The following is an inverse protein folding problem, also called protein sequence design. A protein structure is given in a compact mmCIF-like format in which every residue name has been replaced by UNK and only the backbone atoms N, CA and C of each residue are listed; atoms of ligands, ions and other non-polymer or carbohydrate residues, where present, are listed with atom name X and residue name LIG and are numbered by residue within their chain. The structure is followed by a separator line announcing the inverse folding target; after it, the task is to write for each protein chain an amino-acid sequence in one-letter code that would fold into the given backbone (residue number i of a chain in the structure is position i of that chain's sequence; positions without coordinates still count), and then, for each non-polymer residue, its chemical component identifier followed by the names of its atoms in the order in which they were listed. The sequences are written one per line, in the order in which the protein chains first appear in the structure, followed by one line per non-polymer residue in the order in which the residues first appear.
data_IF_452469483440
#
_entry.id   IF_452469483440
#
_cell.length_a   1.000
_cell.length_b   1.000
_cell.length_c   1.000
_cell.angle_alpha   90.00
_cell.angle_beta   90.00
_cell.angle_gamma   90.00
#
_symmetry.space_group_name_H-M   'P 1'
#
loop_
_entity.id
_entity.type
_entity.pdbx_description
1 polymer ?
#
# COMPACT_ATOMS: atom_id res chain seq x y z
N UNK A 1 -6.24 -23.50 31.52
CA UNK A 1 -7.08 -24.21 31.03
C UNK A 1 -6.90 -23.46 29.56
N UNK A 2 -6.41 -23.97 27.94
CA UNK A 2 -6.58 -23.19 27.03
C UNK A 2 -8.62 -23.03 26.70
N UNK A 3 -9.09 -21.43 27.07
CA UNK A 3 -10.17 -20.99 26.18
C UNK A 3 -10.47 -22.00 25.12
N UNK A 4 -11.82 -22.47 25.16
CA UNK A 4 -12.40 -22.76 23.95
C UNK A 4 -12.04 -21.40 22.22
N UNK A 5 -12.18 -22.07 21.54
CA UNK A 5 -12.75 -21.14 20.07
C UNK A 5 -13.84 -19.78 20.51
N UNK A 6 -14.77 -20.54 20.38
CA UNK A 6 -16.27 -19.78 20.98
C UNK A 6 -16.19 -18.74 22.20
N UNK A 7 -15.29 -19.61 22.96
CA UNK A 7 -15.30 -17.87 24.22
C UNK A 7 -13.84 -16.94 23.55
N UNK A 8 -13.36 -17.64 22.69
CA UNK A 8 -12.29 -16.14 22.62
C UNK A 8 -13.03 -15.58 21.45
N UNK A 9 -13.57 -16.11 20.55
CA UNK A 9 -14.98 -15.47 19.68
C UNK A 9 -15.69 -14.43 20.48
N UNK A 10 -16.61 -15.11 21.47
CA UNK A 10 -17.14 -14.02 22.33
C UNK A 10 -16.51 -12.89 23.36
N UNK A 11 -14.91 -13.17 23.46
CA UNK A 11 -14.17 -12.04 23.97
C UNK A 11 -13.87 -10.83 22.84
N UNK A 12 -13.41 -11.53 22.06
CA UNK A 12 -13.20 -10.60 21.02
C UNK A 12 -14.26 -9.17 20.65
N UNK A 13 -15.61 -9.79 20.42
CA UNK A 13 -16.66 -9.25 20.24
C UNK A 13 -17.20 -8.09 21.14
N UNK A 14 -16.55 -9.00 22.66
CA UNK A 14 -16.86 -7.64 23.71
C UNK A 14 -16.14 -6.53 24.00
N UNK A 15 -14.77 -6.53 22.97
CA UNK A 15 -14.10 -5.79 22.62
C UNK A 15 -14.22 -4.48 21.64
N UNK A 16 -15.88 -4.63 21.02
CA UNK A 16 -16.48 -3.62 20.39
C UNK A 16 -16.12 -2.09 20.48
N UNK A 17 -16.82 -2.06 21.58
CA UNK A 17 -16.33 -0.66 22.06
C UNK A 17 -14.57 0.31 22.14
N UNK A 18 -13.74 -0.51 22.65
CA UNK A 18 -12.35 -0.60 22.63
C UNK A 18 -12.04 -0.61 21.42
N UNK A 19 -12.01 -1.15 20.23
CA UNK A 19 -12.01 -0.87 18.91
C UNK A 19 -12.85 0.40 18.48
N UNK A 20 -13.49 1.06 18.34
CA UNK A 20 -13.94 1.93 18.04
C UNK A 20 -12.87 3.50 18.90
N UNK A 21 -12.80 3.37 19.59
CA UNK A 21 -12.19 4.31 21.29
C UNK A 21 -10.69 4.51 20.50
N UNK A 22 -10.22 3.28 20.61
CA UNK A 22 -9.02 2.96 20.03
C UNK A 22 -8.70 3.66 18.55
N UNK A 23 -9.19 3.28 17.58
CA UNK A 23 -10.25 4.00 15.93
C UNK A 23 -10.09 5.23 15.85
N UNK A 24 -10.95 5.78 16.84
CA UNK A 24 -11.23 7.42 17.21
C UNK A 24 -10.10 8.06 17.84
N UNK A 25 -9.37 7.53 18.66
CA UNK A 25 -7.97 7.99 19.08
C UNK A 25 -6.60 8.01 18.66
N UNK A 26 -6.69 7.43 17.78
CA UNK A 26 -5.35 7.22 16.82
C UNK A 26 -5.81 8.37 15.16
N UNK A 27 -7.45 8.41 15.23
CA UNK A 27 -7.67 9.29 13.95
C UNK A 27 -7.51 10.99 14.47
N UNK A 28 -7.76 11.30 15.94
CA UNK A 28 -7.55 12.68 16.34
C UNK A 28 -5.88 12.74 16.10
N UNK A 29 -5.27 11.54 15.97
CA UNK A 29 -3.21 11.96 16.04
C UNK A 29 -3.24 12.42 14.23
N UNK A 30 -3.31 13.59 14.10
CA UNK A 30 -2.37 13.54 12.34
C UNK A 30 -1.41 12.83 11.63
N UNK A 31 -1.16 12.07 11.09
CA UNK A 31 0.01 11.25 10.71
C UNK A 31 0.04 11.37 9.16
N UNK A 32 -0.25 12.94 8.48
CA UNK A 32 0.09 12.94 7.29
C UNK A 32 1.80 12.09 6.99
N UNK A 33 1.61 11.84 5.68
CA UNK A 33 3.10 10.66 5.99
C UNK A 33 4.19 11.86 5.59
N UNK A 34 4.24 13.33 5.28
CA UNK A 34 5.28 14.44 5.39
C UNK A 34 5.78 15.33 6.76
N UNK A 35 4.26 14.67 8.07
CA UNK A 35 4.03 15.10 8.60
C UNK A 35 4.85 14.40 9.76
N UNK A 36 6.45 13.99 9.86
CA UNK A 36 6.97 13.33 10.54
C UNK A 36 6.61 13.46 11.88
N UNK A 37 6.72 14.03 12.71
CA UNK A 37 5.96 14.68 14.07
C UNK A 37 4.84 13.40 14.67
N UNK A 38 4.01 14.23 14.07
CA UNK A 38 2.49 13.46 13.76
C UNK A 38 2.68 11.45 13.30
N UNK A 39 3.51 11.54 12.74
CA UNK A 39 3.90 10.05 12.11
C UNK A 39 4.00 9.00 13.51
N UNK A 40 5.11 9.95 13.79
CA UNK A 40 6.23 9.40 15.20
C UNK A 40 4.89 9.59 16.61
N UNK A 41 4.01 10.33 16.39
CA UNK A 41 2.87 10.43 17.76
C UNK A 41 2.54 9.57 17.74
N UNK A 42 2.15 8.43 16.27
CA UNK A 42 0.55 8.12 16.17
C UNK A 42 1.83 6.50 16.08
N UNK A 43 2.85 6.42 15.89
CA UNK A 43 3.59 5.41 16.43
C UNK A 43 3.46 4.79 18.12
N UNK A 44 3.90 6.12 18.62
CA UNK A 44 4.08 6.24 19.95
C UNK A 44 2.88 5.46 20.20
N UNK A 45 1.44 5.75 19.89
CA UNK A 45 0.44 5.39 20.53
C UNK A 45 0.04 3.85 20.31
N UNK A 46 0.80 3.40 18.90
CA UNK A 46 0.85 2.03 18.85
C UNK A 46 1.86 1.18 19.69
N UNK A 47 2.42 1.56 19.67
CA UNK A 47 3.95 1.18 20.92
C UNK A 47 2.97 0.80 21.85
N UNK A 48 2.43 1.91 22.33
CA UNK A 48 2.01 1.57 23.97
C UNK A 48 0.52 0.74 23.41
N UNK A 49 -0.09 0.64 22.68
CA UNK A 49 -1.20 -0.05 22.43
C UNK A 49 -1.23 -1.74 22.09
N UNK A 50 -0.36 -2.02 21.86
CA UNK A 50 0.22 -3.43 21.34
C UNK A 50 1.32 -3.94 22.26
N UNK A 51 1.41 -3.14 23.41
CA UNK A 51 2.33 -3.67 24.41
C UNK A 51 1.57 -4.86 25.22
N UNK A 52 1.33 -5.81 24.34
CA UNK A 52 0.80 -7.14 24.89
C UNK A 52 1.45 -8.18 25.54
N UNK A 53 1.57 -8.63 26.40
CA UNK A 53 1.94 -9.94 26.84
C UNK A 53 2.40 -11.12 25.33
N UNK A 54 3.80 -11.27 25.60
CA UNK A 54 3.96 -12.27 24.40
C UNK A 54 4.56 -11.58 22.84
N UNK A 55 4.29 -10.35 23.12
CA UNK A 55 5.35 -9.44 21.62
C UNK A 55 6.57 -9.02 22.11
N UNK A 56 7.41 -8.69 21.26
CA UNK A 56 8.17 -7.78 21.45
C UNK A 56 8.42 -6.87 20.55
N UNK A 57 8.37 -5.68 21.09
CA UNK A 57 8.81 -4.62 19.91
C UNK A 57 10.03 -3.89 19.81
N UNK A 58 10.00 -3.64 18.46
CA UNK A 58 11.31 -3.34 17.66
C UNK A 58 10.93 -2.30 16.54
N UNK A 59 11.81 -0.57 16.50
CA UNK A 59 11.45 -0.30 15.72
C UNK A 59 12.74 -0.20 14.21
N UNK A 60 12.12 0.40 13.11
CA UNK A 60 13.22 0.72 11.80
C UNK A 60 13.32 1.84 11.52
N UNK A 61 14.05 2.26 12.04
CA UNK A 61 14.62 3.90 11.72
C UNK A 61 14.40 4.27 10.32
N UNK A 62 14.05 5.58 9.75
CA UNK A 62 13.53 5.76 8.60
C UNK A 62 13.72 7.50 8.39
N UNK A 63 14.87 7.42 7.26
CA UNK A 63 15.36 8.96 7.25
C UNK A 63 14.68 9.99 6.55
N UNK A 64 14.58 10.72 7.18
CA UNK A 64 13.35 12.23 6.75
C UNK A 64 11.59 11.56 6.98
N UNK A 65 11.64 10.33 7.64
CA UNK A 65 10.29 9.53 8.07
C UNK A 65 10.17 9.35 9.26
N UNK A 66 8.93 9.02 9.37
CA UNK A 66 8.39 8.42 11.15
C UNK A 66 9.24 7.01 10.90
N UNK A 67 9.39 6.78 12.04
CA UNK A 67 9.81 5.47 12.24
C UNK A 67 8.54 4.33 11.99
N UNK A 68 9.15 2.90 11.64
CA UNK A 68 8.30 2.02 11.70
C UNK A 68 8.28 0.96 12.39
N UNK A 69 6.98 0.31 12.64
CA UNK A 69 7.04 -0.43 14.36
C UNK A 69 6.58 -2.08 13.74
N UNK A 70 7.54 -2.68 14.60
CA UNK A 70 7.13 -4.32 14.30
C UNK A 70 7.06 -5.07 15.78
N UNK A 71 6.00 -5.54 15.82
CA UNK A 71 5.89 -6.55 17.44
C UNK A 71 5.62 -8.14 16.48
N UNK A 72 6.53 -8.95 17.59
CA UNK A 72 6.91 -10.22 17.03
C UNK A 72 6.65 -11.28 18.36
N UNK A 73 6.06 -12.30 18.13
CA UNK A 73 6.22 -13.25 19.54
C UNK A 73 7.55 -14.08 19.07
N UNK A 74 7.79 -14.93 20.29
CA UNK A 74 9.17 -15.33 20.22
C UNK A 74 8.90 -16.74 19.39
N UNK A 75 7.57 -17.67 19.05
CA UNK A 75 7.26 -18.50 18.85
C UNK A 75 8.20 -19.17 17.19
N UNK A 76 8.40 -20.28 17.20
CA UNK A 76 9.42 -20.60 16.19
C UNK A 76 8.63 -20.95 15.06
N UNK A 77 9.10 -20.93 13.90
CA UNK A 77 8.35 -21.20 12.22
C UNK A 77 8.27 -20.32 11.14
N UNK A 78 7.37 -20.90 10.15
CA UNK A 78 6.98 -19.80 9.54
C UNK A 78 6.32 -18.99 9.98
N UNK A 79 6.60 -17.53 10.07
CA UNK A 79 5.11 -16.79 10.41
C UNK A 79 3.78 -16.45 9.42
N UNK A 80 3.05 -15.46 10.09
CA UNK A 80 1.96 -15.24 9.72
C UNK A 80 2.28 -13.70 10.28
N UNK A 81 2.33 -13.03 8.70
CA UNK A 81 2.36 -11.69 8.69
C UNK A 81 1.20 -11.02 9.17
N UNK A 82 0.64 -9.87 9.84
CA UNK A 82 -0.45 -8.79 10.13
C UNK A 82 0.48 -7.79 9.19
N UNK A 83 -0.01 -6.86 8.31
CA UNK A 83 0.18 -5.97 7.94
C UNK A 83 -0.35 -5.15 7.40
N UNK A 84 -0.17 -3.73 8.31
CA UNK A 84 -0.45 -2.50 8.29
C UNK A 84 0.38 -1.02 8.14
N UNK A 85 -0.38 -0.09 7.92
CA UNK A 85 0.73 1.49 8.20
C UNK A 85 -0.20 2.37 8.58
N UNK A 86 0.44 3.49 9.20
CA UNK A 86 -0.02 4.20 10.12
C UNK A 86 0.13 5.46 9.74
N UNK A 87 0.69 6.12 8.71
CA UNK A 87 0.35 7.33 7.55
C UNK A 87 -0.86 7.04 7.89
N UNK A 88 -1.22 9.02 6.73
CA UNK A 88 -1.93 9.00 5.84
C UNK A 88 -1.88 10.20 5.18
N UNK A 89 -2.73 10.12 3.56
CA UNK A 89 -2.45 11.21 2.50
C UNK A 89 -2.89 13.11 3.22
N UNK A 90 -3.67 12.96 4.53
CA UNK A 90 -4.56 14.21 5.35
C UNK A 90 -3.17 15.09 6.09
N UNK A 91 -2.97 16.18 5.03
CA UNK A 91 -2.12 17.36 5.69
C UNK A 91 -2.62 17.46 6.85
N UNK A 92 -2.15 18.21 8.07
CA UNK A 92 -2.50 19.23 9.17
C UNK A 92 -3.79 20.11 8.44
N UNK A 93 -4.94 20.24 9.29
CA UNK A 93 -5.74 21.41 8.93
C UNK A 93 -7.19 21.36 7.53
N UNK A 94 -6.65 19.91 7.31
CA UNK A 94 -7.13 19.67 5.75
C UNK A 94 -8.28 18.65 5.85
N UNK A 95 -8.02 17.55 6.50
CA UNK A 95 -9.08 16.73 7.25
C UNK A 95 -9.37 16.28 8.69
N UNK A 96 -9.79 16.60 9.72
CA UNK A 96 -9.89 16.39 10.94
C UNK A 96 -11.03 15.90 12.09
N UNK A 97 -10.98 15.26 12.50
CA UNK A 97 -11.45 15.26 13.56
C UNK A 97 -12.44 13.64 14.14
N UNK A 98 -12.83 13.12 14.55
CA UNK A 98 -13.72 11.71 14.67
C UNK A 98 -15.50 12.25 14.41
N UNK A 99 -16.03 11.97 13.57
CA UNK A 99 -17.59 11.97 13.83
C UNK A 99 -18.63 10.66 13.79
N UNK A 100 -19.63 10.49 14.32
CA UNK A 100 -20.15 9.22 14.26
C UNK A 100 -21.65 9.67 13.60
N UNK A 101 -22.29 8.82 12.82
CA UNK A 101 -23.21 9.22 12.41
C UNK A 101 -23.86 8.16 11.56
N UNK A 102 -25.24 7.42 12.04
CA UNK A 102 -25.94 6.57 11.36
C UNK A 102 -25.13 5.28 11.36
N UNK A 103 -24.65 4.37 11.96
CA UNK A 103 -23.51 3.41 12.05
C UNK A 103 -22.25 3.81 11.52
N UNK A 104 -22.05 4.76 11.12
CA UNK A 104 -20.54 5.19 10.46
C UNK A 104 -19.56 6.00 10.78
N UNK A 105 -18.57 5.82 10.90
CA UNK A 105 -17.51 6.82 11.38
C UNK A 105 -16.59 7.40 10.69
N UNK A 106 -16.43 8.51 10.55
CA UNK A 106 -15.46 9.63 9.70
C UNK A 106 -14.56 10.03 10.42
N UNK A 107 -13.65 10.31 9.86
CA UNK A 107 -12.10 10.47 10.50
C UNK A 107 -10.95 10.39 9.63
N UNK A 108 -9.68 11.16 9.27
CA UNK A 108 -8.82 11.02 8.55
C UNK A 108 -7.99 9.26 8.65
N UNK A 109 -7.80 8.44 8.32
CA UNK A 109 -7.41 7.28 8.17
C UNK A 109 -8.78 5.69 9.09
N UNK A 110 -9.94 6.34 9.18
CA UNK A 110 -10.44 5.56 9.83
C UNK A 110 -10.70 4.20 9.55
N UNK A 111 -10.69 4.49 8.10
CA UNK A 111 -10.94 3.34 6.74
C UNK A 111 -9.26 2.75 6.21
N UNK A 112 -8.38 3.98 5.82
CA UNK A 112 -7.27 4.05 5.72
C UNK A 112 -5.80 4.14 6.20
N UNK A 113 -5.53 3.21 7.45
CA UNK A 113 -6.11 2.10 7.98
C UNK A 113 -5.77 1.75 9.08
N UNK A 114 -6.23 2.94 10.11
CA UNK A 114 -6.36 2.90 11.60
C UNK A 114 -7.49 2.03 11.97
N UNK A 115 -8.63 1.63 11.33
CA UNK A 115 -9.46 0.87 12.24
C UNK A 115 -9.01 -0.95 11.41
N UNK A 116 -8.14 -1.14 10.57
CA UNK A 116 -7.59 -2.05 10.35
C UNK A 116 -6.23 -2.60 11.59
N UNK A 117 -6.00 -1.95 11.87
CA UNK A 117 -4.99 -1.85 12.75
C UNK A 117 -5.60 -1.86 14.06
N UNK A 118 -7.01 -1.86 14.63
CA UNK A 118 -7.53 -1.60 15.88
C UNK A 118 -8.23 -2.83 15.99
N UNK A 119 -8.45 -3.35 14.41
CA UNK A 119 -8.95 -4.80 14.26
C UNK A 119 -7.77 -6.11 14.96
N UNK A 120 -6.88 -5.66 14.58
CA UNK A 120 -5.04 -6.65 14.78
C UNK A 120 -5.59 -6.64 16.09
N UNK A 121 -5.39 -5.31 16.70
CA UNK A 121 -5.18 -4.88 18.38
C UNK A 121 -5.88 -6.02 19.23
N UNK A 122 -7.15 -5.76 18.73
CA UNK A 122 -8.11 -6.56 19.49
C UNK A 122 -8.13 -7.73 19.37
N UNK A 123 -8.04 -8.41 18.44
CA UNK A 123 -7.83 -9.76 18.10
C UNK A 123 -6.67 -10.67 19.05
N UNK A 124 -5.25 -9.75 18.81
CA UNK A 124 -4.09 -10.02 19.52
C UNK A 124 -4.27 -9.92 20.84
N UNK A 125 -4.69 -9.22 21.78
CA UNK A 125 -4.97 -8.69 23.06
C UNK A 125 -6.52 -9.83 23.45
N UNK A 126 -6.87 -10.02 22.86
CA UNK A 126 -7.64 -11.62 23.00
C UNK A 126 -7.17 -12.52 23.29
N UNK A 127 -6.22 -12.86 22.41
CA UNK A 127 -5.35 -14.35 22.02
C UNK A 127 -4.15 -14.26 23.47
N UNK A 128 -3.69 -12.89 23.51
CA UNK A 128 -2.74 -12.51 25.03
C UNK A 128 -3.67 -13.31 26.32
N UNK A 129 -5.15 -12.61 26.49
CA UNK A 129 -5.82 -12.73 27.84
C UNK A 129 -6.05 -14.56 27.52
N UNK A 130 -6.13 -15.10 26.53
CA UNK A 130 -6.84 -16.74 26.93
C UNK A 130 -4.86 -17.03 26.80
N UNK A 131 -3.71 -16.53 26.83
CA UNK A 131 -2.68 -16.99 27.40
C UNK A 131 -1.93 -17.64 25.92
N UNK A 132 -2.13 -17.71 24.72
CA UNK A 132 -2.12 -18.48 23.74
C UNK A 132 -0.96 -17.58 22.06
N UNK A 133 -1.04 -16.42 22.59
CA UNK A 133 -0.49 -15.08 21.96
C UNK A 133 1.17 -15.66 21.54
N UNK A 134 1.53 -15.72 22.52
CA UNK A 134 2.89 -16.10 22.55
C UNK A 134 3.26 -17.53 21.78
N UNK A 135 2.49 -18.35 21.50
CA UNK A 135 2.54 -20.00 20.98
C UNK A 135 2.80 -20.02 19.35
N UNK A 136 2.07 -18.53 18.81
CA UNK A 136 1.64 -18.48 17.57
C UNK A 136 2.97 -17.76 16.53
N UNK A 137 3.97 -18.46 15.52
CA UNK A 137 4.69 -17.77 14.93
C UNK A 137 3.99 -16.51 14.14
N UNK A 138 4.13 -15.17 14.51
CA UNK A 138 3.55 -13.82 14.11
C UNK A 138 4.13 -13.27 14.25
N UNK A 139 4.13 -12.32 13.15
CA UNK A 139 4.28 -10.33 12.94
C UNK A 139 3.72 -10.00 12.74
N UNK A 140 3.63 -8.68 13.19
CA UNK A 140 2.44 -7.36 13.29
C UNK A 140 3.66 -6.41 12.64
N UNK A 141 3.23 -6.11 11.39
CA UNK A 141 3.97 -4.38 10.73
C UNK A 141 3.51 -3.40 10.88
N UNK A 142 3.12 -1.78 11.03
CA UNK A 142 2.62 -1.07 10.86
C UNK A 142 4.35 -0.03 10.16
N UNK A 143 3.96 0.40 8.85
CA UNK A 143 4.83 1.32 8.31
C UNK A 143 4.19 2.14 8.20
N UNK A 144 4.89 3.57 8.13
CA UNK A 144 4.71 4.86 8.14
C UNK A 144 5.17 6.01 6.50
N UNK A 145 4.88 4.78 5.80
CA UNK A 145 5.30 5.72 4.02
C UNK A 145 4.73 5.07 3.01
N UNK A 146 3.56 4.12 3.61
CA UNK A 146 2.73 3.70 2.46
C UNK A 146 1.91 4.25 1.39
N UNK A 147 1.67 5.50 1.73
CA UNK A 147 0.89 6.33 1.17
C UNK A 147 1.32 7.05 0.11
N UNK A 148 3.06 6.97 0.15
CA UNK A 148 4.07 7.46 -0.81
C UNK A 148 4.61 6.40 -1.41
N UNK A 149 4.45 4.91 -1.45
CA UNK A 149 4.41 3.70 -2.17
C UNK A 149 6.04 3.03 -1.48
N UNK A 150 5.95 3.02 -0.08
CA UNK A 150 6.88 2.40 0.88
C UNK A 150 8.45 2.47 0.42
N UNK A 151 9.13 3.53 0.11
CA UNK A 151 10.23 4.08 -0.18
C UNK A 151 11.08 3.41 0.90
N UNK A 152 11.41 4.02 2.45
CA UNK A 152 11.97 3.02 3.39
C UNK A 152 11.54 2.09 3.90
N UNK A 153 10.38 1.90 4.21
CA UNK A 153 9.88 0.39 5.00
C UNK A 153 9.70 -0.61 3.91
N UNK A 154 9.84 -1.06 2.44
CA UNK A 154 9.70 -1.47 1.52
C UNK A 154 11.07 -2.68 1.96
N UNK A 155 12.57 -2.34 1.98
CA UNK A 155 13.49 -3.36 1.88
C UNK A 155 13.18 -3.88 3.43
N UNK A 156 12.84 -3.23 4.49
CA UNK A 156 12.53 -4.32 5.27
C UNK A 156 11.26 -4.79 5.76
N UNK A 157 10.35 -4.71 5.39
CA UNK A 157 8.92 -5.34 4.69
C UNK A 157 9.54 -6.53 3.77
N UNK A 158 10.29 -6.83 2.88
CA UNK A 158 10.71 -7.60 2.26
C UNK A 158 11.59 -9.03 2.73
N UNK A 159 12.04 -8.40 3.70
CA UNK A 159 13.46 -8.89 4.67
C UNK A 159 12.51 -10.22 5.74
N UNK A 160 11.16 -9.19 6.14
CA UNK A 160 10.56 -9.55 7.15
C UNK A 160 9.66 -10.52 6.84
N UNK A 161 9.21 -10.44 5.45
CA UNK A 161 8.60 -11.31 4.41
C UNK A 161 8.88 -12.90 4.39
N UNK A 162 10.48 -12.27 3.88
CA UNK A 162 10.70 -13.85 3.15
C UNK A 162 11.07 -14.55 4.16
N UNK A 163 10.27 -16.16 4.16
CA UNK A 163 10.71 -17.24 4.62
C UNK A 163 8.95 -17.23 5.69
N UNK A 164 8.09 -16.07 5.51
CA UNK A 164 6.94 -16.27 6.10
C UNK A 164 5.62 -17.30 5.52
N UNK A 165 4.93 -17.89 6.61
CA UNK A 165 3.97 -18.50 5.63
C UNK A 165 2.79 -18.15 5.13
N UNK A 166 1.96 -16.54 5.35
CA UNK A 166 1.69 -15.66 4.46
C UNK A 166 1.55 -14.74 5.49
N UNK A 167 0.57 -13.60 4.48
CA UNK A 167 1.16 -12.20 5.06
C UNK A 167 -0.72 -12.11 4.43
N UNK A 168 -1.65 -10.93 5.80
CA UNK A 168 -2.61 -10.54 5.77
C UNK A 168 -2.44 -9.26 6.42
N UNK A 169 -3.22 -8.46 4.77
CA UNK A 169 -2.65 -6.90 4.76
C UNK A 169 -4.30 -6.38 5.08
N UNK A 170 -4.37 -5.49 6.38
CA UNK A 170 -5.31 -5.01 6.79
C UNK A 170 -5.95 -3.37 6.33
N UNK A 171 -5.71 -3.30 4.66
CA UNK A 171 -6.37 -2.64 4.14
C UNK A 171 -7.61 -2.11 3.65
N UNK A 172 -7.96 -1.26 3.62
CA UNK A 172 -9.84 -0.83 3.86
C UNK A 172 -10.72 -2.02 3.09
N UNK A 173 -11.84 -2.09 3.94
CA UNK A 173 -12.36 -3.30 3.10
C UNK A 173 -13.23 -3.00 1.94
N UNK A 174 -13.24 -3.99 1.62
CA UNK A 174 -14.07 -3.85 0.28
C UNK A 174 -15.70 -4.21 0.38
N UNK A 175 -16.66 -3.70 -0.85
CA UNK A 175 -17.55 -3.90 -0.98
C UNK A 175 -17.91 -5.42 -0.29
N UNK A 176 -19.66 -6.16 0.30
CA UNK A 176 -19.46 -6.88 0.14
C UNK A 176 -18.37 -8.06 1.18
N UNK A 177 -17.44 -7.20 1.60
CA UNK A 177 -16.45 -8.19 2.47
C UNK A 177 -15.32 -8.70 1.43
N UNK A 178 -15.59 -8.44 0.15
CA UNK A 178 -14.45 -9.05 -0.78
C UNK A 178 -12.84 -8.89 -0.45
N UNK A 179 -12.26 -10.12 -0.78
CA UNK A 179 -10.81 -10.21 -0.27
C UNK A 179 -10.23 -9.84 -1.69
N UNK A 180 -8.94 -8.93 -1.83
CA UNK A 180 -8.19 -8.19 -2.47
C UNK A 180 -7.14 -9.88 -2.94
N UNK A 181 -6.66 -10.03 -4.35
CA UNK A 181 -5.64 -11.09 -4.20
C UNK A 181 -4.91 -11.08 -5.22
N UNK A 182 -5.64 -9.48 -6.10
CA UNK A 182 -4.50 -8.95 -7.07
C UNK A 182 -4.48 -7.18 -7.03
N UNK A 183 -3.35 -6.50 -7.14
CA UNK A 183 -3.24 -5.89 -7.47
C UNK A 183 -2.35 -4.97 -8.73
N UNK A 184 -2.59 -4.35 -9.36
CA UNK A 184 -1.46 -3.97 -10.32
C UNK A 184 -0.41 -3.18 -9.87
N UNK A 185 0.78 -3.82 -10.75
CA UNK A 185 2.21 -3.09 -10.16
C UNK A 185 1.97 -1.21 -10.58
N UNK A 186 3.02 -0.54 -10.38
CA UNK A 186 2.86 0.82 -10.36
C UNK A 186 4.54 0.99 -10.86
N UNK A 187 4.55 1.89 -11.31
CA UNK A 187 5.50 3.00 -11.76
C UNK A 187 5.50 4.12 -11.88
N UNK A 188 6.76 4.81 -11.97
CA UNK A 188 6.51 6.52 -11.65
C UNK A 188 8.12 6.25 -12.54
N UNK A 189 8.44 7.14 -13.99
CA UNK A 189 9.35 7.63 -14.56
C UNK A 189 9.65 8.70 -14.93
N UNK A 190 10.66 9.92 -14.76
CA UNK A 190 10.85 11.13 -14.92
C UNK A 190 11.59 11.15 -16.14
N UNK A 191 11.20 11.63 -17.17
CA UNK A 191 11.81 11.89 -18.44
C UNK A 191 12.80 13.23 -18.55
N UNK A 192 13.87 13.24 -18.51
CA UNK A 192 14.75 14.99 -19.05
C UNK A 192 15.06 14.48 -20.64
N UNK A 193 14.82 14.85 -21.19
CA UNK A 193 15.10 15.53 -22.16
C UNK A 193 16.45 16.78 -22.71
N UNK A 194 17.58 16.32 -23.07
CA UNK A 194 18.58 17.60 -23.10
C UNK A 194 18.86 17.65 -24.86
N UNK A 195 18.98 19.13 -25.11
CA UNK A 195 19.41 19.63 -26.76
C UNK A 195 20.64 20.83 -26.54
N UNK A 196 20.27 21.53 -27.20
CA UNK A 196 21.42 22.78 -26.77
C UNK A 196 20.15 23.86 -27.68
N UNK A 197 20.95 25.26 -26.97
CA UNK A 197 19.92 26.45 -26.88
C UNK A 197 20.74 27.06 -28.08
N UNK A 198 19.68 27.98 -29.31
CA UNK A 198 20.24 28.69 -30.17
C UNK A 198 18.86 29.67 -30.12
N UNK A 199 19.30 30.88 -30.86
CA UNK A 199 18.54 31.96 -31.21
C UNK A 199 17.58 31.31 -32.30
N UNK A 200 16.38 30.98 -32.29
CA UNK A 200 15.24 30.42 -33.16
C UNK A 200 15.50 30.83 -34.63
N UNK A 201 15.42 32.37 -34.65
CA UNK A 201 15.67 32.98 -35.93
C UNK A 201 16.88 33.04 -36.84
N UNK A 202 18.25 33.16 -35.87
CA UNK A 202 19.55 33.86 -36.75
C UNK A 202 19.94 32.01 -36.43
N UNK A 203 19.96 31.59 -35.29
CA UNK A 203 21.07 30.31 -35.64
C UNK A 203 20.21 28.61 -35.16
N UNK A 204 18.99 28.64 -35.88
CA UNK A 204 18.13 28.07 -35.83
C UNK A 204 19.23 26.31 -35.85
N UNK A 205 19.39 26.32 -36.60
CA UNK A 205 20.62 25.22 -37.12
C UNK A 205 21.35 24.33 -36.48
N UNK A 206 21.65 25.53 -35.51
CA UNK A 206 22.79 25.35 -34.66
C UNK A 206 22.41 25.06 -33.09
N UNK A 207 20.95 24.98 -32.94
CA UNK A 207 19.86 24.47 -32.00
C UNK A 207 19.75 22.89 -31.79
N UNK A 208 19.36 22.41 -31.04
CA UNK A 208 18.86 20.83 -31.34
C UNK A 208 17.55 20.80 -29.46
N UNK A 209 16.71 20.84 -30.20
CA UNK A 209 14.91 21.07 -29.69
C UNK A 209 14.59 19.85 -28.85
N UNK A 210 15.11 20.44 -27.47
CA UNK A 210 14.88 18.88 -26.31
C UNK A 210 12.64 18.87 -26.55
N UNK A 211 12.29 19.97 -26.75
CA UNK A 211 10.64 19.66 -26.59
C UNK A 211 10.25 19.03 -27.81
N UNK A 212 11.28 19.05 -29.18
CA UNK A 212 10.05 18.51 -29.79
C UNK A 212 11.23 16.63 -29.89
N UNK A 213 11.99 16.29 -29.18
CA UNK A 213 12.52 15.28 -28.68
C UNK A 213 12.03 14.61 -27.77
N UNK A 214 11.18 15.72 -26.79
CA UNK A 214 10.04 15.06 -25.65
C UNK A 214 8.65 14.43 -25.80
N UNK A 215 8.54 15.04 -27.38
CA UNK A 215 7.11 15.44 -27.73
C UNK A 215 7.20 14.16 -28.80
N UNK A 216 8.16 14.02 -29.09
CA UNK A 216 8.31 12.72 -29.99
C UNK A 216 8.08 11.34 -29.23
N UNK A 217 9.01 11.42 -28.28
CA UNK A 217 8.93 10.42 -26.91
C UNK A 217 7.63 10.08 -26.13
N UNK A 218 6.91 11.20 -26.22
CA UNK A 218 5.79 10.83 -25.30
C UNK A 218 4.75 10.46 -26.43
N UNK A 219 4.19 11.09 -27.99
CA UNK A 219 3.45 10.00 -28.96
C UNK A 219 3.59 8.45 -28.38
N UNK A 220 5.33 8.40 -28.88
CA UNK A 220 5.61 6.67 -28.49
C UNK A 220 5.08 6.26 -27.58
N UNK A 221 5.24 6.74 -26.58
CA UNK A 221 5.31 6.24 -25.09
C UNK A 221 3.75 6.03 -24.46
N UNK A 222 3.09 6.86 -25.23
CA UNK A 222 1.19 6.90 -24.83
C UNK A 222 0.90 5.36 -26.04
N UNK A 223 1.31 5.55 -27.27
CA UNK A 223 0.92 4.33 -27.76
C UNK A 223 1.42 2.75 -27.29
N UNK A 224 2.33 2.62 -26.02
CA UNK A 224 2.48 1.24 -25.27
C UNK A 224 1.14 1.40 -24.45
N UNK A 225 0.22 1.80 -24.44
CA UNK A 225 -1.02 1.54 -23.52
C UNK A 225 -1.92 0.60 -24.17
N UNK A 226 -1.85 -0.79 -23.40
CA UNK A 226 -2.59 -1.64 -23.57
C UNK A 226 -3.83 -1.98 -22.65
N UNK A 227 -5.39 -1.78 -23.14
CA UNK A 227 -5.95 -1.69 -21.82
C UNK A 227 -6.49 -3.56 -21.78
N UNK A 228 -5.84 -4.47 -23.13
CA UNK A 228 -6.50 -5.51 -23.17
C UNK A 228 -5.48 -6.61 -22.19
N UNK A 229 -4.27 -6.08 -21.75
CA UNK A 229 -2.65 -6.47 -21.30
C UNK A 229 -2.92 -5.72 -19.95
N UNK A 230 -3.93 -5.12 -19.83
CA UNK A 230 -4.05 -3.75 -18.22
C UNK A 230 -3.02 -3.29 -18.23
N UNK A 231 -2.11 -2.83 -18.98
CA UNK A 231 -0.57 -1.87 -19.42
C UNK A 231 -1.43 -0.73 -19.52
N UNK A 232 -1.20 0.07 -18.99
CA UNK A 232 -1.05 1.85 -18.98
C UNK A 232 -0.22 2.57 -18.46
N UNK A 233 -0.05 3.68 -19.66
CA UNK A 233 1.18 4.62 -19.51
C UNK A 233 0.17 5.81 -19.61
N UNK A 234 0.55 6.67 -18.51
CA UNK A 234 0.65 8.14 -18.80
C UNK A 234 1.04 9.31 -18.56
N UNK A 235 1.36 10.43 -19.25
CA UNK A 235 2.35 11.29 -19.34
C UNK A 235 1.58 12.31 -18.50
N UNK A 236 1.88 12.39 -17.38
CA UNK A 236 0.82 13.50 -16.24
C UNK A 236 0.71 14.58 -16.04
N UNK A 237 2.51 15.10 -16.51
CA UNK A 237 2.98 16.50 -16.37
C UNK A 237 3.84 16.69 -17.53
N UNK A 238 4.00 18.16 -18.21
CA UNK A 238 5.39 18.67 -19.05
C UNK A 238 5.79 19.69 -18.55
N UNK A 239 7.48 19.63 -18.58
CA UNK A 239 7.27 21.33 -18.83
C UNK A 239 8.80 21.03 -19.13
N UNK A 240 9.04 22.93 -20.18
CA UNK A 240 10.21 22.90 -20.95
C UNK A 240 10.37 24.39 -21.69
N UNK A 241 11.65 24.58 -21.86
CA UNK A 241 12.03 25.40 -22.57
C UNK A 241 12.17 26.88 -21.82
N UNK A 242 12.13 28.58 -22.18
CA UNK A 242 12.54 29.68 -21.49
C UNK A 242 11.77 30.75 -22.03
N UNK A 243 11.84 30.18 -23.71
CA UNK A 243 11.39 31.62 -24.24
C UNK A 243 10.97 31.03 -25.59
N UNK A 244 10.17 32.12 -26.30
CA UNK A 244 9.22 31.84 -27.57
C UNK A 244 10.35 31.64 -28.82
N UNK A 245 11.81 32.31 -28.61
CA UNK A 245 12.32 32.37 -29.36
C UNK A 245 14.03 31.78 -29.47
N UNK A 246 13.56 30.89 -28.81
CA UNK A 246 15.06 30.03 -27.77
C UNK A 246 14.39 28.69 -28.36
N UNK A 247 15.63 28.10 -29.05
CA UNK A 247 16.13 26.93 -29.46
C UNK A 247 15.75 25.79 -28.01
N UNK A 248 14.83 25.00 -27.24
CA UNK A 248 14.87 24.94 -26.11
C UNK A 248 16.45 23.39 -25.90
N UNK A 249 17.08 23.76 -24.88
CA UNK A 249 17.34 22.84 -24.29
C UNK A 249 17.52 22.09 -22.94
N UNK A 250 16.15 22.40 -22.59
CA UNK A 250 15.55 21.37 -21.66
C UNK A 250 14.37 20.83 -22.24
N UNK A 251 13.79 19.83 -21.53
CA UNK A 251 12.72 19.13 -21.08
C UNK A 251 12.34 18.24 -20.35
N UNK A 252 11.38 18.08 -19.94
CA UNK A 252 10.93 17.32 -18.81
C UNK A 252 9.31 16.66 -18.75
N UNK A 253 9.54 15.42 -18.59
CA UNK A 253 7.84 14.85 -18.23
C UNK A 253 7.92 14.10 -17.02
N UNK A 254 7.01 13.79 -16.36
CA UNK A 254 6.36 12.56 -15.79
C UNK A 254 5.36 11.31 -16.37
N UNK A 255 5.93 10.48 -16.28
CA UNK A 255 4.87 9.58 -16.57
C UNK A 255 4.60 8.44 -15.65
N UNK A 256 3.18 7.91 -14.84
CA UNK A 256 2.64 6.77 -14.65
C UNK A 256 2.76 5.95 -15.18
N UNK A 257 2.99 4.81 -14.67
CA UNK A 257 2.95 3.50 -15.22
C UNK A 257 2.04 1.97 -14.88
N UNK A 258 1.43 1.77 -15.30
CA UNK A 258 0.67 0.57 -14.61
C UNK A 258 0.40 -0.51 -15.83
N UNK A 259 0.46 -1.99 -14.90
CA UNK A 259 0.77 -3.38 -15.23
C UNK A 259 0.40 -3.89 -14.42
N UNK A 260 -0.13 -5.67 -15.18
CA UNK A 260 -0.49 -6.70 -14.17
C UNK A 260 0.06 -7.77 -13.89
N UNK A 261 1.30 -7.60 -14.76
CA UNK A 261 2.51 -8.96 -14.27
C UNK A 261 3.91 -8.45 -14.78
N UNK A 262 4.72 -8.90 -13.95
CA UNK A 262 6.13 -8.62 -13.87
C UNK A 262 6.43 -8.70 -15.05
N UNK A 263 6.53 -10.02 -16.24
CA UNK A 263 6.45 -9.82 -17.65
C UNK A 263 5.96 -8.77 -18.18
N UNK A 264 5.11 -8.35 -17.86
CA UNK A 264 4.34 -6.92 -18.16
C UNK A 264 5.22 -5.30 -18.19
N UNK A 265 5.58 -5.16 -16.80
CA UNK A 265 6.88 -4.35 -16.36
C UNK A 265 8.06 -4.31 -17.16
N UNK A 266 8.70 -5.63 -17.20
CA UNK A 266 9.95 -5.52 -17.97
C UNK A 266 9.49 -5.48 -19.71
N UNK A 267 8.75 -5.86 -20.18
CA UNK A 267 8.64 -5.57 -21.59
C UNK A 267 8.05 -4.26 -21.64
N UNK A 268 7.35 -3.42 -20.99
CA UNK A 268 6.84 -1.64 -21.10
C UNK A 268 8.22 -0.93 -20.49
N UNK A 269 9.38 -1.43 -19.99
CA UNK A 269 10.30 -0.30 -19.44
C UNK A 269 11.36 -0.38 -20.89
N UNK A 270 11.32 -1.78 -21.49
CA UNK A 270 12.56 -2.10 -22.46
C UNK A 270 11.57 -1.51 -24.00
N UNK A 271 9.93 -1.10 -24.10
CA UNK A 271 9.48 -1.07 -25.15
C UNK A 271 9.73 0.89 -25.18
N UNK A 272 9.77 1.42 -23.67
CA UNK A 272 9.52 2.94 -23.52
C UNK A 272 11.46 3.13 -23.64
N UNK A 273 12.30 2.31 -23.64
CA UNK A 273 13.38 2.40 -23.81
C UNK A 273 13.97 2.89 -25.35
N UNK A 274 13.47 1.97 -26.05
CA UNK A 274 13.25 1.93 -27.68
C UNK A 274 12.49 3.24 -28.21
N UNK A 275 11.38 3.03 -27.99
CA UNK A 275 10.90 4.88 -27.69
C UNK A 275 11.37 5.90 -27.72
N UNK A 276 12.52 6.04 -26.35
CA UNK A 276 13.50 7.18 -26.31
C UNK A 276 14.48 7.40 -27.48
N UNK A 277 15.05 6.34 -27.73
CA UNK A 277 15.99 5.67 -28.59
C UNK A 277 15.64 6.79 -30.60
N UNK A 278 14.04 5.86 -30.35
CA UNK A 278 13.42 6.51 -31.88
C UNK A 278 13.39 7.90 -31.89
N UNK A 279 12.89 8.49 -30.54
CA UNK A 279 12.16 9.98 -30.41
C UNK A 279 13.53 10.31 -30.97
N UNK A 280 14.85 10.46 -30.30
CA UNK A 280 16.32 11.09 -30.67
C UNK A 280 16.83 11.18 -32.06
N UNK A 281 16.73 9.58 -32.34
CA UNK A 281 17.13 9.41 -33.78
C UNK A 281 16.10 10.56 -34.51
N UNK A 282 14.89 10.92 -34.52
CA UNK A 282 14.16 11.76 -35.09
C UNK A 282 14.90 13.27 -35.09
N UNK A 283 15.50 13.61 -33.98
CA UNK A 283 16.23 14.85 -33.40
C UNK A 283 17.34 15.01 -33.48
N UNK A 284 18.36 15.13 -33.81
CA UNK A 284 19.76 15.17 -33.85
C UNK A 284 20.66 15.61 -33.02
N UNK A 285 21.72 15.51 -32.14
CA UNK A 285 22.14 16.10 -30.77
C UNK A 285 20.85 16.44 -29.82
N UNK A 286 19.88 15.64 -29.40
CA UNK A 286 19.40 15.42 -28.26
C UNK A 286 19.51 14.30 -27.76
N UNK A 287 19.13 13.80 -26.47
CA UNK A 287 19.05 12.61 -25.09
C UNK A 287 18.17 12.92 -24.40
N UNK A 288 17.46 11.78 -24.09
CA UNK A 288 16.83 11.57 -22.87
C UNK A 288 17.51 10.49 -21.85
N UNK A 289 17.52 11.17 -20.45
CA UNK A 289 17.71 10.05 -19.49
C UNK A 289 16.38 9.78 -18.82
N UNK A 290 15.84 8.98 -17.68
CA UNK A 290 15.51 8.35 -17.24
C UNK A 290 15.72 7.87 -15.76
N UNK A 291 14.77 8.46 -15.09
CA UNK A 291 14.90 8.53 -13.46
C UNK A 291 14.31 7.99 -12.67
N UNK A 292 14.04 6.58 -12.33
CA UNK A 292 12.63 6.18 -11.92
C UNK A 292 12.55 4.82 -12.34
N UNK A 293 11.19 3.96 -12.59
CA UNK A 293 11.08 2.48 -13.00
C UNK A 293 10.04 2.41 -11.96
N UNK A 294 9.92 0.81 -11.94
CA UNK A 294 9.23 0.15 -11.17
C UNK A 294 8.90 0.38 -10.06
N UNK A 295 7.97 0.80 -9.25
CA UNK A 295 7.74 1.36 -7.93
C UNK A 295 7.17 0.24 -7.17
N UNK A 296 5.93 -0.33 -7.41
CA UNK A 296 5.50 -1.82 -6.93
C UNK A 296 5.83 -2.65 -8.26
N UNK A 297 6.26 -3.71 -7.80
CA UNK A 297 5.68 -5.34 -8.65
C UNK A 297 4.27 -5.50 -8.29
N UNK A 298 3.21 -5.91 -9.44
CA UNK A 298 1.97 -6.34 -9.30
C UNK A 298 1.99 -7.54 -8.50
N UNK A 299 1.18 -7.36 -7.33
CA UNK A 299 0.62 -8.98 -6.58
C UNK A 299 -0.05 -9.52 -7.43
N UNK A 300 0.45 -10.72 -7.95
CA UNK A 300 -0.29 -12.09 -8.80
C UNK A 300 -0.89 -12.82 -7.79
N UNK A 301 -2.15 -13.43 -8.13
CA UNK A 301 -2.71 -13.97 -7.73
C UNK A 301 -1.98 -15.71 -8.31
N UNK A 302 -1.46 -16.30 -7.21
CA UNK A 302 -1.05 -17.61 -7.09
C UNK A 302 -1.69 -18.66 -6.61
N UNK A 303 -1.29 -19.42 -7.20
CA UNK A 303 -1.86 -20.77 -6.80
C UNK A 303 -1.92 -20.55 -4.80
N UNK A 304 -0.65 -20.78 -4.40
CA UNK A 304 0.02 -20.37 -2.95
C UNK A 304 -1.36 -19.27 -2.16
N UNK A 305 -1.23 -17.81 -3.36
CA UNK A 305 -2.71 -16.87 -2.52
C UNK A 305 -3.86 -17.07 -2.65
N UNK A 306 -4.49 -18.02 -3.62
CA UNK A 306 -5.51 -18.18 -3.82
C UNK A 306 -5.98 -19.82 -2.86
N UNK A 307 -4.60 -20.49 -2.35
CA UNK A 307 -4.80 -21.42 -1.26
C UNK A 307 -5.66 -20.51 0.10
N UNK A 308 -4.32 -19.50 0.54
CA UNK A 308 -4.63 -18.55 1.50
C UNK A 308 -6.33 -17.60 1.24
N UNK A 309 -6.44 -17.17 0.45
CA UNK A 309 -7.94 -16.85 -0.36
C UNK A 309 -9.26 -18.27 0.55
N UNK A 310 -9.11 -18.98 -0.16
CA UNK A 310 -10.33 -19.73 0.34
C UNK A 310 -10.02 -20.37 1.65
N UNK A 311 -9.20 -20.18 2.55
CA UNK A 311 -8.89 -20.59 3.75
C UNK A 311 -9.48 -19.13 4.84
N UNK A 312 -8.46 -17.60 4.22
CA UNK A 312 -9.25 -16.89 4.82
C UNK A 312 -11.49 -16.32 4.51
N UNK A 313 -11.32 -17.21 3.49
CA UNK A 313 -12.59 -16.20 2.84
C UNK A 313 -13.82 -17.56 3.65
N UNK A 314 -13.50 -18.72 4.14
CA UNK A 314 -14.17 -19.84 5.26
C UNK A 314 -14.15 -19.32 6.63
N UNK A 315 -13.11 -18.42 6.73
CA UNK A 315 -12.91 -17.78 8.35
C UNK A 315 -14.10 -16.47 8.17
N UNK A 316 -14.30 -16.19 6.57
CA UNK A 316 -15.17 -14.49 6.81
C UNK A 316 -16.77 -15.36 6.89
N UNK A 317 -16.91 -16.18 5.73
CA UNK A 317 -18.45 -17.02 5.75
C UNK A 317 -18.71 -17.48 7.24
N UNK A 318 -17.80 -17.90 7.85
CA UNK A 318 -18.09 -18.17 9.79
C UNK A 318 -18.30 -17.37 10.75
N UNK A 319 -18.07 -16.15 9.92
CA UNK A 319 -17.96 -14.81 11.23
C UNK A 319 -18.91 -13.87 10.19
N UNK A 320 -20.31 -14.48 9.05
CA UNK A 320 -21.56 -13.41 8.71
C UNK A 320 -21.00 -12.42 7.83
N UNK A 321 -19.71 -12.86 7.55
CA UNK A 321 -19.14 -11.48 6.14
C UNK A 321 -19.31 -12.36 4.90
N UNK A 322 -18.97 -11.83 3.58
CA UNK A 322 -18.86 -12.09 2.46
C UNK A 322 -17.22 -12.66 2.22
N UNK A 323 -17.60 -13.19 0.89
CA UNK A 323 -16.63 -14.54 1.33
C UNK A 323 -15.85 -14.56 -0.54
N UNK A 324 -16.07 -13.42 -1.04
CA UNK A 324 -15.68 -13.23 -2.58
C UNK A 324 -14.54 -12.92 -2.63
N UNK A 325 -13.90 -12.39 -4.14
CA UNK A 325 -13.05 -12.18 -4.71
C UNK A 325 -13.09 -10.78 -4.79
N UNK A 326 -12.48 -9.70 -4.92
CA UNK A 326 -12.60 -8.52 -5.52
C UNK A 326 -12.00 -8.89 -6.79
N UNK A 327 -12.19 -8.07 -8.31
CA UNK A 327 -12.08 -7.81 -9.60
C UNK A 327 -10.24 -7.03 -9.07
N UNK A 328 -9.92 -7.16 -10.00
CA UNK A 328 -8.22 -7.05 -10.19
C UNK A 328 -8.17 -5.39 -9.97
N UNK A 329 -7.62 -4.56 -8.47
CA UNK A 329 -7.36 -3.31 -7.59
C UNK A 329 -6.68 -2.77 -8.71
N UNK A 330 -6.42 -1.43 -9.13
CA UNK A 330 -5.70 -0.52 -9.88
C UNK A 330 -4.55 0.05 -9.30
N UNK A 331 -4.83 0.34 -7.56
CA UNK A 331 -3.89 0.52 -6.50
C UNK A 331 -3.03 -0.49 -6.13
N UNK A 332 -1.91 0.04 -5.63
CA UNK A 332 -0.97 -1.04 -4.81
C UNK A 332 -0.81 -0.47 -3.55
N UNK A 333 -0.62 -1.71 -2.87
CA UNK A 333 -0.50 -1.74 -0.95
C UNK A 333 0.55 -2.41 -0.63
N UNK A 334 0.95 -2.51 0.46
CA UNK A 334 2.05 -2.83 0.89
C UNK A 334 2.07 -4.64 0.87
N UNK A 335 0.71 -5.32 0.15
CA UNK A 335 0.30 -6.73 -0.59
C UNK A 335 1.38 -6.65 -1.40
N UNK A 336 1.81 -5.83 -2.02
CA UNK A 336 2.35 -5.96 -3.20
C UNK A 336 3.96 -6.52 -3.37
N UNK A 337 4.10 -5.60 -1.75
CA UNK A 337 5.73 -5.77 -1.90
C UNK A 337 6.01 -7.30 -0.68
N UNK A 338 5.30 -7.46 -0.04
CA UNK A 338 5.26 -9.09 0.33
C UNK A 338 5.01 -10.07 -0.61
N UNK A 339 4.18 -9.39 -1.82
CA UNK A 339 4.25 -10.80 -2.65
C UNK A 339 5.17 -11.10 -3.76
N UNK A 340 5.92 -9.72 -3.73
CA UNK A 340 7.32 -9.91 -4.55
C UNK A 340 8.31 -10.09 -4.71
N UNK A 341 8.36 -10.86 -3.14
CA UNK A 341 9.56 -12.02 -2.56
C UNK A 341 8.66 -13.19 -2.19
N UNK A 342 7.41 -13.54 -3.34
CA UNK A 342 6.86 -14.78 -3.18
C UNK A 342 6.65 -15.11 -2.18
N UNK A 343 5.84 -14.41 -1.20
CA UNK A 343 4.96 -14.69 0.18
C UNK A 343 3.51 -14.90 -0.29
N UNK A 344 2.31 -15.47 -0.42
CA UNK A 344 1.26 -15.72 -0.25
C UNK A 344 0.61 -14.53 0.27
N UNK A 345 -0.32 -13.59 -0.18
CA UNK A 345 -0.52 -12.86 1.09
C UNK A 345 -2.30 -12.53 -0.13
N UNK A 346 -2.75 -12.16 1.06
CA UNK A 346 -4.37 -11.51 0.73
C UNK A 346 -4.29 -10.07 1.30
N UNK A 347 -5.71 -9.07 0.72
CA UNK A 347 -5.72 -7.67 1.15
C UNK A 347 -7.43 -7.06 1.18
N UNK A 348 -7.18 -5.73 1.37
CA UNK A 348 -8.74 -5.37 1.74
C UNK A 348 -9.13 -5.99 3.29
N UNK A 349 -8.49 -6.87 4.10
CA UNK A 349 -8.98 -7.33 5.20
C UNK A 349 -9.81 -5.99 6.65
N UNK A 350 -9.35 -4.59 6.33
CA UNK A 350 -9.76 -4.08 7.49
C UNK A 350 -11.55 -3.92 7.35
N UNK A 351 -11.74 -2.79 8.16
CA UNK A 351 -13.17 -2.55 8.21
C UNK A 351 -13.95 -2.07 7.10
N UNK A 352 -15.33 -2.16 6.33
CA UNK A 352 -15.80 -1.79 5.37
C UNK A 352 -16.12 -0.15 5.93
N UNK A 353 -15.56 0.18 4.44
CA UNK A 353 -16.27 1.69 4.35
C UNK A 353 -15.94 2.04 2.94
N UNK A 354 -15.95 3.37 2.70
CA UNK A 354 -15.69 4.39 1.55
C UNK A 354 -15.55 5.25 2.04
N UNK A 355 -14.76 6.44 0.41
CA UNK A 355 -14.46 7.58 0.40
C UNK A 355 -12.81 7.66 1.10
N UNK A 356 -12.06 6.45 0.97
CA UNK A 356 -10.77 6.75 1.34
C UNK A 356 -9.81 7.86 0.34
N UNK A 357 -9.01 8.69 1.09
CA UNK A 357 -7.92 9.68 0.07
C UNK A 357 -8.94 11.13 -0.17
N UNK A 358 -10.24 10.92 0.49
CA UNK A 358 -11.52 12.32 0.43
C UNK A 358 -11.58 12.63 1.81
N UNK A 359 -12.30 13.78 2.06
CA UNK A 359 -13.04 13.73 3.11
C UNK A 359 -14.01 13.67 3.72
N UNK A 360 -14.16 12.50 2.94
CA UNK A 360 -15.61 12.01 3.14
C UNK A 360 -15.55 10.42 3.58
N UNK A 361 -14.15 10.00 4.15
CA UNK A 361 -13.74 8.82 4.15
C UNK A 361 -14.57 8.69 5.66
N UNK A 362 -15.18 7.32 5.28
CA UNK A 362 -16.01 6.72 6.78
C UNK A 362 -15.67 4.79 7.14
N UNK A 363 -15.70 4.83 7.92
CA UNK A 363 -15.89 3.12 8.80
C UNK A 363 -17.29 2.95 8.69
N UNK A 364 -17.79 1.49 8.19
CA UNK A 364 -19.43 1.20 9.16
C UNK A 364 -18.66 -0.15 10.29
N UNK A 365 -19.15 0.95 11.45
CA UNK A 365 -18.78 0.35 12.74
C UNK A 365 -19.15 -1.15 12.38
N UNK A 366 -20.49 -1.53 12.44
CA UNK A 366 -20.46 -2.91 12.40
C UNK A 366 -19.81 -4.05 11.17
N UNK A 367 -19.08 -3.37 10.72
CA UNK A 367 -18.03 -4.02 10.15
C UNK A 367 -16.86 -4.56 11.20
N UNK A 368 -16.45 -3.68 12.17
CA UNK A 368 -15.03 -4.47 13.17
C UNK A 368 -15.49 -5.53 13.83
N UNK A 369 -16.57 -5.80 14.91
CA UNK A 369 -16.58 -7.53 14.80
C UNK A 369 -16.18 -8.65 14.15
N UNK A 370 -17.16 -8.48 12.99
CA UNK A 370 -17.24 -9.66 12.30
C UNK A 370 -15.44 -9.69 11.58
N UNK A 371 -14.82 -8.62 10.99
CA UNK A 371 -13.60 -8.96 10.43
C UNK A 371 -12.87 -9.25 12.34
N UNK A 372 -12.86 -9.13 12.84
CA UNK A 372 -11.66 -9.39 14.14
C UNK A 372 -12.14 -11.02 14.02
N UNK A 373 -13.45 -11.74 14.20
CA UNK A 373 -13.79 -12.80 14.54
C UNK A 373 -13.34 -13.55 13.15
N UNK A 374 -13.12 -13.01 12.03
CA UNK A 374 -12.77 -13.89 10.85
C UNK A 374 -10.98 -13.80 11.23
N UNK A 375 -10.40 -13.07 11.57
CA UNK A 375 -9.10 -12.97 11.69
C UNK A 375 -8.39 -14.24 13.35
N UNK A 376 -9.37 -13.57 14.29
CA UNK A 376 -9.50 -14.59 15.32
C UNK A 376 -9.57 -16.45 14.89
N UNK A 377 -10.17 -16.74 13.80
CA UNK A 377 -10.73 -18.02 13.77
C UNK A 377 -9.66 -18.48 12.96
N UNK A 378 -8.92 -17.15 11.98
CA UNK A 378 -7.91 -17.45 11.16
C UNK A 378 -6.14 -18.20 11.36
N UNK A 379 -6.16 -17.24 13.01
CA UNK A 379 -5.37 -17.16 13.86
C UNK A 379 -5.44 -18.83 14.72
N UNK A 380 -6.51 -18.47 15.46
CA UNK A 380 -6.79 -20.21 16.27
C UNK A 380 -6.46 -21.08 15.68
N UNK A 381 -7.02 -20.90 14.30
CA UNK A 381 -6.47 -22.48 13.52
C UNK A 381 -5.12 -23.14 13.42
N UNK A 382 -3.89 -22.49 13.60
CA UNK A 382 -2.90 -22.48 14.08
C UNK A 382 -1.97 -22.47 14.88
N UNK A 383 -2.96 -22.89 16.16
CA UNK A 383 -2.18 -22.85 17.29
C UNK A 383 -3.01 -24.71 17.86
N UNK A 384 -3.34 -25.03 16.41
CA UNK A 384 -3.06 -27.00 16.31
C UNK A 384 -2.65 -27.47 15.66
N UNK A 385 -2.05 -26.35 14.68
CA UNK A 385 -0.99 -27.11 13.17
C UNK A 385 0.49 -27.35 13.65
#
# INVERSE_FOLDING_TARGET
MRHGLDEALAAVARRETEMFEQTRAWVEVNSHTDHVAGVDAMGARLAEAFALPGLAHETWAAEGRGAHHVWRTAAQGARVLLVGHHDTVFPPGHFEGWREEGGRATGPGALDMKGGLAIIRAVLATLADAGVLAELPLAVVSVSDEEIGSPTSRPHLEALARGAACALVFESGRVADAIVTRRRGTGVLRVTSRGRAAHAGNAHREGANAIWALARFIDLAQRLTDYARGVTVNVGTITGGTSKNTVPDEARCVVDLRFESVADANALLAALRAAADEATLGVPNTSLTFDGGVSRLPMERTDASAALYREYAACQRASGLGDGETPLIGGGSDANTVSAVGVPAIDGLGPRGAGFHTQTEYVELASFVPKAQALLRFLWARLDA
#
